data_IF_425671339384
#
_entry.id   IF_425671339384
#
_cell.length_a   1.000
_cell.length_b   1.000
_cell.length_c   1.000
_cell.angle_alpha   90.00
_cell.angle_beta   90.00
_cell.angle_gamma   90.00
#
_symmetry.space_group_name_H-M   'P 1'
#
loop_
_entity.id
_entity.type
_entity.pdbx_description
1 polymer ?
#
# COMPACT_ATOMS: atom_id res chain seq x y z
N UNK A 1 14.92 35.46 -11.22
CA UNK A 1 13.82 35.26 -11.77
C UNK A 1 13.57 33.20 -11.21
N UNK A 2 13.12 32.65 -10.20
CA UNK A 2 13.59 31.38 -10.15
C UNK A 2 11.90 31.24 -11.52
N UNK A 3 12.14 30.46 -12.75
CA UNK A 3 11.38 30.02 -13.56
C UNK A 3 10.05 29.38 -12.90
N UNK A 4 9.15 29.86 -13.10
CA UNK A 4 7.72 28.79 -12.70
C UNK A 4 7.57 28.02 -13.90
N UNK A 5 6.94 26.71 -13.41
CA UNK A 5 6.58 26.04 -14.93
C UNK A 5 5.62 25.28 -14.89
N UNK A 6 5.47 23.88 -15.69
CA UNK A 6 4.43 23.06 -15.47
C UNK A 6 5.21 21.68 -15.40
N UNK A 7 4.74 21.10 -14.21
CA UNK A 7 6.08 19.42 -14.41
C UNK A 7 4.98 18.10 -14.68
N UNK A 8 4.68 18.16 -15.80
CA UNK A 8 4.29 16.56 -15.78
C UNK A 8 5.15 15.56 -15.21
N UNK A 9 4.54 14.60 -14.47
CA UNK A 9 5.13 13.51 -13.80
C UNK A 9 4.35 11.95 -14.14
N UNK A 10 5.11 11.35 -14.92
CA UNK A 10 4.54 9.89 -14.81
C UNK A 10 5.17 8.76 -14.09
N UNK A 11 4.35 8.08 -13.78
CA UNK A 11 4.51 7.23 -12.54
C UNK A 11 4.07 6.26 -13.20
N UNK A 12 5.22 5.69 -13.45
CA UNK A 12 4.65 3.38 -13.94
C UNK A 12 4.97 2.63 -12.83
N UNK A 13 3.58 2.21 -12.54
CA UNK A 13 3.19 0.87 -11.26
C UNK A 13 3.26 -0.32 -12.27
N UNK A 14 4.49 -0.85 -12.22
CA UNK A 14 4.72 -2.14 -13.08
C UNK A 14 4.04 -2.10 -14.37
N UNK A 15 3.68 -3.19 -15.52
CA UNK A 15 3.44 -3.06 -16.49
C UNK A 15 2.01 -2.66 -16.97
N UNK A 16 0.94 -2.49 -15.79
CA UNK A 16 -0.32 -2.53 -16.45
C UNK A 16 -1.00 -1.24 -15.81
N UNK A 17 -0.38 0.10 -15.06
CA UNK A 17 -0.81 0.82 -13.93
C UNK A 17 0.13 2.02 -14.43
N UNK A 18 -0.26 3.31 -14.75
CA UNK A 18 -0.09 4.75 -14.62
C UNK A 18 -0.65 6.26 -14.00
N UNK A 19 0.50 6.25 -13.33
CA UNK A 19 -0.18 7.74 -12.53
C UNK A 19 0.47 8.43 -13.09
N UNK A 20 -0.08 10.11 -13.59
CA UNK A 20 0.56 11.19 -13.73
C UNK A 20 0.30 12.15 -13.32
N UNK A 21 1.25 13.18 -12.69
CA UNK A 21 0.65 14.01 -11.79
C UNK A 21 1.06 15.43 -12.79
N UNK A 22 0.28 16.53 -12.65
CA UNK A 22 0.40 17.42 -14.11
C UNK A 22 0.33 18.82 -12.54
N UNK A 23 1.37 19.50 -12.48
CA UNK A 23 1.54 20.35 -11.27
C UNK A 23 2.40 21.37 -11.67
N UNK A 24 2.08 22.37 -10.94
CA UNK A 24 2.40 24.03 -11.34
C UNK A 24 3.45 23.72 -10.12
N UNK A 25 4.82 24.05 -10.41
CA UNK A 25 6.00 24.20 -9.33
C UNK A 25 6.38 25.63 -9.90
N UNK A 26 5.92 26.09 -8.25
CA UNK A 26 6.27 27.63 -8.09
C UNK A 26 7.49 27.40 -6.75
N UNK A 27 8.50 28.31 -6.96
CA UNK A 27 9.58 27.93 -6.04
C UNK A 27 10.35 26.62 -5.22
N UNK A 28 11.35 26.51 -6.55
CA UNK A 28 12.23 25.26 -5.78
C UNK A 28 12.54 25.86 -4.60
N UNK A 29 12.81 24.94 -3.52
CA UNK A 29 13.16 25.23 -2.55
C UNK A 29 15.30 24.80 -2.65
N UNK A 30 15.75 26.29 -2.37
CA UNK A 30 17.31 26.31 -2.45
C UNK A 30 17.87 24.59 -1.90
N UNK A 31 18.52 23.78 -2.91
CA UNK A 31 19.20 23.05 -2.55
C UNK A 31 19.93 23.28 -1.52
N UNK A 32 19.81 22.08 -0.16
CA UNK A 32 20.73 22.56 0.77
C UNK A 32 20.37 23.17 2.16
N UNK A 33 19.28 23.99 2.51
CA UNK A 33 18.67 23.90 3.41
C UNK A 33 18.27 22.70 4.55
N UNK A 34 19.15 22.77 5.47
CA UNK A 34 18.41 21.98 6.65
C UNK A 34 17.00 22.14 6.97
N UNK A 35 16.64 21.25 7.25
CA UNK A 35 15.05 21.24 7.98
C UNK A 35 15.25 22.21 9.36
N UNK A 36 14.87 23.46 10.10
CA UNK A 36 14.38 23.85 10.61
C UNK A 36 13.12 22.89 11.29
N UNK A 37 13.79 22.74 12.74
CA UNK A 37 12.31 22.54 13.65
C UNK A 37 10.85 21.05 13.51
N UNK A 38 10.56 21.17 13.75
CA UNK A 38 9.31 19.92 13.70
C UNK A 38 7.91 20.66 12.56
N UNK A 39 8.14 19.77 11.51
CA UNK A 39 7.17 20.01 10.87
C UNK A 39 5.58 19.91 11.08
N UNK A 40 4.74 21.02 10.00
CA UNK A 40 3.67 21.45 10.45
C UNK A 40 2.62 20.94 10.47
N UNK A 41 1.43 20.92 10.91
CA UNK A 41 0.45 19.88 11.02
C UNK A 41 0.21 19.77 9.65
N UNK A 42 -0.38 20.27 8.82
CA UNK A 42 -0.42 20.82 7.48
C UNK A 42 0.80 19.76 6.40
N UNK A 43 1.33 19.97 6.89
CA UNK A 43 3.11 19.53 6.18
C UNK A 43 3.17 17.70 6.35
N UNK A 44 2.55 17.26 7.67
CA UNK A 44 2.64 16.03 8.53
C UNK A 44 1.22 15.38 7.66
N UNK A 45 0.24 16.42 7.33
CA UNK A 45 -1.13 15.40 6.69
C UNK A 45 -0.59 15.31 5.32
N UNK A 46 -0.13 16.52 4.47
CA UNK A 46 0.52 16.18 3.32
C UNK A 46 1.38 15.09 3.10
N UNK A 47 2.76 14.91 4.14
CA UNK A 47 3.33 13.62 3.92
C UNK A 47 2.65 12.17 4.15
N UNK A 48 1.56 12.32 5.25
CA UNK A 48 0.58 10.97 5.43
C UNK A 48 -0.13 10.65 4.14
N UNK A 49 -0.41 11.77 3.00
CA UNK A 49 -1.43 11.56 1.85
C UNK A 49 -0.48 11.06 1.05
N UNK A 50 1.21 11.54 0.91
CA UNK A 50 2.13 10.60 -0.06
C UNK A 50 2.37 9.52 0.33
N UNK A 51 2.27 9.22 1.87
CA UNK A 51 3.01 7.92 2.06
C UNK A 51 2.00 6.97 1.89
N UNK A 52 0.51 7.36 2.02
CA UNK A 52 -0.21 6.18 1.63
C UNK A 52 -0.64 5.94 -0.13
N UNK A 53 -0.33 7.26 -1.02
CA UNK A 53 -0.41 7.09 -2.18
C UNK A 53 0.80 5.89 -2.55
N UNK A 54 1.97 6.22 -2.02
CA UNK A 54 3.21 5.67 -1.91
C UNK A 54 3.00 4.14 -1.74
N UNK A 55 2.73 3.98 -0.81
CA UNK A 55 2.34 2.27 -0.28
C UNK A 55 1.55 1.92 -1.87
N UNK A 56 -0.15 2.48 -2.21
CA UNK A 56 -0.60 1.96 -3.41
C UNK A 56 0.50 1.72 -4.55
N UNK A 57 0.99 2.89 -4.66
CA UNK A 57 2.30 2.76 -5.69
C UNK A 57 3.06 1.44 -6.08
N UNK A 58 3.72 1.40 -4.74
CA UNK A 58 4.44 -0.39 -4.63
C UNK A 58 3.65 -1.55 -4.48
N UNK A 59 2.55 -1.13 -4.16
CA UNK A 59 1.71 -2.45 -3.85
C UNK A 59 1.26 -3.18 -5.61
N UNK A 60 0.53 -2.16 -6.58
CA UNK A 60 0.54 -2.11 -7.93
C UNK A 60 1.80 -2.27 -8.56
N UNK A 61 2.24 -2.30 -8.08
CA UNK A 61 3.98 -1.90 -8.98
C UNK A 61 4.45 -3.90 -8.99
N UNK A 62 3.94 -4.37 -7.97
CA UNK A 62 4.69 -5.98 -7.64
C UNK A 62 3.51 -7.00 -7.35
N UNK A 63 2.39 -6.58 -7.19
CA UNK A 63 1.38 -7.24 -7.09
C UNK A 63 -0.23 -7.49 -7.79
N UNK A 64 -0.95 -8.85 -8.25
CA UNK A 64 -1.37 -8.81 -9.28
C UNK A 64 -2.93 -9.63 -8.64
N UNK A 65 -3.19 -10.33 -9.32
CA UNK A 65 -4.55 -11.15 -9.45
C UNK A 65 -4.11 -12.72 -9.09
N UNK A 66 -2.47 -13.07 -9.23
CA UNK A 66 -2.07 -14.77 -8.61
C UNK A 66 -1.48 -14.34 -7.44
N UNK A 67 -1.30 -13.20 -6.70
CA UNK A 67 -1.07 -13.16 -5.71
C UNK A 67 -2.41 -13.10 -4.51
N UNK A 68 -1.66 -13.12 -3.31
CA UNK A 68 -2.30 -13.47 -2.20
C UNK A 68 -2.85 -12.16 -1.08
N UNK A 69 -3.60 -12.02 -0.53
CA UNK A 69 -3.74 -11.25 0.79
C UNK A 69 -4.21 -12.51 2.05
N UNK A 70 -3.63 -11.68 3.12
CA UNK A 70 -3.74 -12.75 4.41
C UNK A 70 -3.92 -12.15 5.50
N UNK A 71 -5.17 -11.97 6.38
CA UNK A 71 -5.73 -11.70 7.33
C UNK A 71 -5.36 -12.54 8.89
N UNK A 72 -4.56 -12.02 9.15
CA UNK A 72 -3.86 -13.58 10.19
C UNK A 72 -4.03 -12.43 11.94
N UNK A 73 -4.39 -13.13 12.65
CA UNK A 73 -5.35 -12.77 13.83
C UNK A 73 -5.00 -13.57 15.20
N UNK A 74 -4.65 -13.50 16.33
CA UNK A 74 -4.25 -14.06 17.31
C UNK A 74 -5.51 -14.70 18.37
N UNK A 75 -5.37 -15.91 18.76
CA UNK A 75 -6.37 -16.42 19.67
C UNK A 75 -6.27 -15.90 20.99
N UNK A 76 -6.73 -16.04 22.28
CA UNK A 76 -6.64 -15.68 23.77
C UNK A 76 -5.38 -16.50 23.99
N UNK A 77 -4.95 -17.62 23.51
CA UNK A 77 -3.67 -18.24 24.54
C UNK A 77 -2.54 -17.50 23.76
N UNK A 78 -2.10 -17.14 22.56
CA UNK A 78 -1.13 -16.43 21.67
C UNK A 78 -1.36 -14.75 21.29
N UNK A 79 -2.37 -14.68 22.28
CA UNK A 79 -2.68 -12.74 22.36
C UNK A 79 -1.34 -12.34 22.83
N UNK A 80 -0.43 -11.15 21.83
CA UNK A 80 0.94 -10.91 21.97
C UNK A 80 0.54 -9.76 23.27
N UNK A 81 1.22 -9.42 23.94
CA UNK A 81 0.93 -8.57 25.12
C UNK A 81 1.98 -7.24 24.52
N UNK A 82 3.14 -7.35 23.82
CA UNK A 82 3.61 -6.00 23.38
C UNK A 82 3.00 -5.99 21.75
N UNK A 83 3.70 -5.17 20.82
CA UNK A 83 4.08 -4.52 19.81
C UNK A 83 5.37 -5.63 19.25
N UNK A 84 6.50 -5.30 19.94
CA UNK A 84 7.51 -5.99 19.78
C UNK A 84 7.03 -7.30 19.81
N UNK A 85 6.35 -8.31 20.78
CA UNK A 85 6.19 -9.37 20.23
C UNK A 85 5.08 -9.92 19.05
N UNK A 86 4.14 -9.47 18.69
CA UNK A 86 3.62 -9.64 17.81
C UNK A 86 4.46 -9.11 16.35
N UNK A 87 5.10 -8.12 16.46
CA UNK A 87 6.35 -8.31 15.35
C UNK A 87 7.20 -9.31 15.24
N UNK A 88 8.04 -9.95 15.95
CA UNK A 88 8.33 -10.78 16.28
C UNK A 88 7.48 -12.40 16.08
N UNK A 89 6.15 -12.77 16.17
CA UNK A 89 5.52 -13.44 15.82
C UNK A 89 5.20 -13.82 14.00
N UNK A 90 5.22 -12.28 13.80
CA UNK A 90 4.52 -12.01 12.21
C UNK A 90 5.89 -12.26 11.73
N UNK A 91 7.23 -11.87 11.83
CA UNK A 91 8.27 -12.24 11.19
C UNK A 91 8.81 -13.72 11.16
N UNK A 92 8.17 -13.84 11.97
CA UNK A 92 8.46 -15.85 12.30
C UNK A 92 8.11 -16.20 11.44
N UNK A 93 6.47 -15.94 11.21
CA UNK A 93 6.13 -16.61 9.86
C UNK A 93 6.12 -16.30 8.81
N UNK A 94 6.50 -15.13 8.86
CA UNK A 94 7.10 -14.50 7.19
C UNK A 94 8.56 -15.02 6.63
N UNK A 95 9.08 -15.58 7.74
CA UNK A 95 10.48 -16.39 7.53
C UNK A 95 10.04 -18.15 6.78
N UNK A 96 9.32 -18.54 8.16
CA UNK A 96 8.59 -20.08 7.55
C UNK A 96 8.09 -20.16 5.81
N UNK A 97 7.20 -18.73 5.29
CA UNK A 97 6.63 -18.77 4.44
C UNK A 97 8.00 -18.55 2.88
N UNK A 98 8.56 -17.59 3.83
CA UNK A 98 9.93 -17.60 2.80
C UNK A 98 10.87 -19.23 2.10
N UNK A 99 10.93 -19.38 3.43
CA UNK A 99 11.78 -21.04 3.34
C UNK A 99 11.55 -21.84 2.46
N UNK A 100 10.00 -21.87 2.52
CA UNK A 100 9.16 -22.89 2.07
C UNK A 100 8.45 -22.78 0.31
N UNK A 101 8.65 -21.26 -0.09
CA UNK A 101 8.39 -20.54 -1.24
C UNK A 101 9.97 -20.69 -1.67
N UNK A 102 10.56 -20.39 -1.43
CA UNK A 102 12.25 -20.75 -1.87
C UNK A 102 12.26 -22.35 -2.08
N UNK A 103 11.98 -23.06 -1.32
CA UNK A 103 11.92 -24.55 -1.60
C UNK A 103 11.51 -25.68 -2.74
N UNK A 104 9.81 -24.74 -2.84
CA UNK A 104 8.66 -25.10 -3.70
C UNK A 104 8.95 -24.57 -4.93
N UNK A 105 9.11 -23.45 -5.43
CA UNK A 105 8.62 -22.59 -6.27
C UNK A 105 10.20 -22.26 -6.80
N UNK A 106 11.31 -21.78 -6.03
CA UNK A 106 12.38 -21.28 -6.47
C UNK A 106 12.54 -19.94 -6.13
N UNK A 107 10.95 -19.40 -5.81
CA UNK A 107 11.10 -17.74 -5.97
C UNK A 107 11.32 -16.72 -4.58
N UNK A 108 12.03 -16.03 -4.04
CA UNK A 108 11.73 -14.89 -3.01
C UNK A 108 10.87 -14.24 -2.54
N UNK A 109 10.41 -14.86 -1.20
CA UNK A 109 8.80 -14.07 -1.00
C UNK A 109 9.23 -12.99 -1.46
N UNK A 110 7.47 -11.48 -1.39
CA UNK A 110 7.58 -10.52 -1.55
C UNK A 110 6.56 -10.72 -0.39
N UNK A 111 6.86 -9.09 0.25
CA UNK A 111 5.41 -8.97 1.10
C UNK A 111 5.50 -7.38 1.43
N UNK A 112 4.30 -7.06 1.49
CA UNK A 112 3.55 -5.64 2.63
C UNK A 112 2.75 -6.04 3.48
N UNK A 113 3.84 -5.74 4.67
CA UNK A 113 2.77 -6.43 5.91
C UNK A 113 2.18 -4.84 6.73
N UNK A 114 0.81 -4.58 6.87
CA UNK A 114 0.20 -3.94 7.82
C UNK A 114 0.13 -4.15 9.27
N UNK A 115 0.71 -4.05 10.41
CA UNK A 115 -0.03 -4.28 11.70
C UNK A 115 -0.76 -2.98 12.09
N UNK A 116 -2.08 -3.52 12.16
CA UNK A 116 -3.16 -2.94 13.13
C UNK A 116 -3.09 -3.21 14.83
N UNK A 117 -3.47 -2.13 15.56
CA UNK A 117 -3.28 -2.04 17.17
C UNK A 117 -4.32 -0.67 17.78
N UNK A 118 -4.95 -1.04 18.93
CA UNK A 118 -4.71 -0.01 19.88
C UNK A 118 -3.23 0.50 20.80
N UNK A 119 -2.78 1.47 20.90
CA UNK A 119 -1.75 2.07 21.59
C UNK A 119 -2.32 2.01 23.05
N UNK A 120 -1.27 1.70 23.78
CA UNK A 120 -0.91 1.81 24.99
C UNK A 120 -0.71 2.30 25.32
N UNK A 121 -0.66 3.37 26.69
CA UNK A 121 -0.24 4.25 27.58
C UNK A 121 1.06 4.09 28.04
N UNK A 122 1.98 4.89 29.15
CA UNK A 122 3.29 4.10 29.22
C UNK A 122 2.53 3.17 31.02
N UNK A 123 1.61 3.51 31.46
CA UNK A 123 0.74 2.64 32.48
C UNK A 123 0.12 1.09 31.54
N UNK A 124 -0.34 1.05 30.40
CA UNK A 124 -0.76 -0.25 30.18
C UNK A 124 -1.73 -0.34 29.73
N UNK A 125 -2.60 0.95 29.77
CA UNK A 125 -3.88 1.21 29.72
C UNK A 125 -4.09 1.56 28.59
N UNK A 126 -4.94 1.10 27.55
CA UNK A 126 -5.79 1.17 26.31
C UNK A 126 -5.51 2.52 26.65
N UNK A 127 -4.85 3.37 25.31
CA UNK A 127 -5.17 4.80 25.28
C UNK A 127 -6.63 4.70 24.57
N UNK A 128 -7.54 5.35 25.09
CA UNK A 128 -8.80 6.14 24.81
C UNK A 128 -8.20 7.35 24.32
N UNK A 129 -7.93 7.42 22.64
CA UNK A 129 -7.09 8.72 22.55
C UNK A 129 -7.75 9.84 22.51
N UNK A 130 -7.29 10.58 23.80
CA UNK A 130 -7.54 12.30 24.21
C UNK A 130 -7.36 12.93 23.44
N UNK A 131 -7.87 13.25 22.02
CA UNK A 131 -7.69 14.46 21.34
C UNK A 131 -8.21 13.60 19.94
N UNK A 132 -8.63 12.66 20.06
CA UNK A 132 -9.65 12.10 18.87
C UNK A 132 -11.28 12.71 19.22
N UNK A 133 -11.46 13.43 18.73
CA UNK A 133 -13.34 13.27 18.92
C UNK A 133 -13.98 12.69 18.13
N UNK A 134 -13.56 11.68 17.45
CA UNK A 134 -14.10 10.53 16.83
C UNK A 134 -14.19 9.17 17.23
N UNK A 135 -15.82 9.64 18.24
CA UNK A 135 -16.28 8.59 19.45
C UNK A 135 -16.45 6.93 18.52
N UNK A 136 -15.83 7.18 17.27
CA UNK A 136 -15.84 6.01 16.36
C UNK A 136 -14.39 4.79 16.19
N UNK A 137 -13.75 5.67 16.67
CA UNK A 137 -12.29 4.41 16.94
C UNK A 137 -12.74 3.49 18.13
N UNK A 138 -13.22 1.99 17.95
CA UNK A 138 -13.11 1.36 18.80
C UNK A 138 -11.87 0.67 19.00
N UNK A 139 -11.37 0.33 19.84
CA UNK A 139 -10.20 -1.15 20.39
C UNK A 139 -9.82 -1.75 19.38
N UNK A 140 -8.94 -2.35 18.98
CA UNK A 140 -8.94 -3.25 17.97
C UNK A 140 -7.80 -3.94 18.29
N UNK A 141 -7.85 -5.63 18.68
CA UNK A 141 -6.72 -6.42 18.86
C UNK A 141 -5.95 -6.57 17.93
N UNK A 142 -4.63 -6.86 18.25
CA UNK A 142 -3.34 -7.13 17.19
C UNK A 142 -3.70 -7.96 16.24
N UNK A 143 -3.92 -7.21 14.79
CA UNK A 143 -3.60 -8.47 14.11
C UNK A 143 -2.86 -7.82 12.95
N UNK A 144 -2.77 -8.45 11.57
CA UNK A 144 -1.95 -8.28 10.65
C UNK A 144 -2.43 -8.57 9.41
N UNK A 145 -2.39 -7.60 8.39
CA UNK A 145 -2.56 -7.82 6.77
C UNK A 145 -1.25 -7.87 6.44
N UNK A 146 -1.24 -9.00 5.43
CA UNK A 146 -0.49 -9.21 4.76
C UNK A 146 -0.80 -9.42 3.09
N UNK A 147 -0.06 -8.29 2.08
CA UNK A 147 -0.08 -8.99 0.41
C UNK A 147 1.64 -9.69 0.22
N UNK A 148 1.19 -10.79 -0.16
CA UNK A 148 2.34 -11.27 -0.54
C UNK A 148 2.36 -12.05 -1.92
N UNK A 149 3.39 -12.23 -2.59
CA UNK A 149 3.31 -13.02 -3.79
C UNK A 149 3.08 -14.36 -4.01
N UNK A 150 2.27 -14.94 -5.13
CA UNK A 150 1.72 -16.31 -5.04
C UNK A 150 2.91 -17.09 -5.31
N UNK A 151 2.36 -18.61 -5.61
CA UNK A 151 3.05 -19.59 -5.56
C UNK A 151 3.24 -20.80 -4.63
N UNK A 152 2.61 -19.90 -3.24
CA UNK A 152 2.24 -21.23 -2.15
C UNK A 152 0.48 -21.59 -2.01
N UNK A 153 0.04 -22.47 -1.33
CA UNK A 153 -1.30 -22.70 -1.32
C UNK A 153 -1.68 -22.45 -0.28
N UNK A 154 -3.17 -22.00 -0.02
CA UNK A 154 -3.96 -21.17 0.94
C UNK A 154 -4.05 -22.04 2.21
N UNK A 155 -4.20 -23.51 2.01
CA UNK A 155 -4.03 -24.18 3.28
C UNK A 155 -2.73 -23.86 3.65
N UNK A 156 -1.65 -24.09 3.32
CA UNK A 156 -0.33 -24.22 3.56
C UNK A 156 0.22 -23.22 4.39
N UNK A 157 -0.63 -21.59 3.62
CA UNK A 157 0.20 -20.31 3.85
C UNK A 157 -0.82 -20.09 5.89
N UNK A 158 -1.87 -20.93 5.86
CA UNK A 158 -3.01 -20.90 7.16
C UNK A 158 -2.39 -21.67 7.99
N UNK A 159 -2.13 -23.17 7.66
CA UNK A 159 -1.20 -23.98 8.21
C UNK A 159 0.57 -23.39 9.01
N UNK A 160 0.66 -22.57 8.57
CA UNK A 160 2.29 -21.90 9.19
C UNK A 160 1.95 -20.80 10.12
N UNK A 161 0.98 -20.39 10.58
CA UNK A 161 0.30 -19.73 11.26
C UNK A 161 0.16 -20.20 12.81
N UNK A 162 1.32 -20.55 12.91
CA UNK A 162 0.88 -21.56 13.98
C UNK A 162 2.89 -21.74 14.93
N UNK A 163 2.64 -21.80 16.11
CA UNK A 163 3.86 -21.86 17.03
C UNK A 163 4.77 -23.34 16.76
N UNK A 164 3.81 -24.47 16.81
CA UNK A 164 3.86 -25.68 16.34
C UNK A 164 4.98 -25.43 14.73
N UNK A 165 6.32 -26.50 14.72
CA UNK A 165 7.10 -26.43 13.78
C UNK A 165 6.51 -27.87 12.62
N UNK A 166 6.06 -27.30 11.42
CA UNK A 166 5.30 -28.14 10.62
C UNK A 166 6.27 -29.72 10.30
N UNK A 167 5.09 -30.77 10.01
CA UNK A 167 5.72 -31.64 9.57
C UNK A 167 4.90 -32.07 8.59
N UNK A 168 5.38 -31.63 7.28
CA UNK A 168 4.85 -31.83 5.79
C UNK A 168 4.71 -32.65 4.96
N UNK A 169 5.20 -34.55 5.67
CA UNK A 169 4.54 -35.35 5.43
C UNK A 169 3.27 -35.64 5.54
N UNK A 170 2.65 -34.91 6.98
CA UNK A 170 1.06 -35.03 7.53
C UNK A 170 0.67 -34.06 7.59
N UNK A 171 1.08 -32.76 6.86
CA UNK A 171 0.32 -31.39 6.61
C UNK A 171 -1.26 -31.67 6.11
N UNK A 172 -1.59 -33.05 5.35
CA UNK A 172 -2.70 -32.92 4.91
C UNK A 172 -3.61 -34.11 5.37
N UNK A 173 -3.18 -34.82 6.69
CA UNK A 173 -3.80 -35.50 7.78
C UNK A 173 -4.83 -34.86 8.76
N UNK A 174 -5.89 -34.72 8.49
CA UNK A 174 -6.71 -33.87 9.26
C UNK A 174 -6.74 -34.17 10.96
N UNK A 175 -6.34 -35.12 11.60
CA UNK A 175 -5.70 -35.13 12.48
C UNK A 175 -4.48 -34.67 13.22
N UNK A 176 -3.83 -34.71 12.33
CA UNK A 176 -2.18 -33.81 12.81
C UNK A 176 -2.72 -32.34 13.27
N UNK A 177 -3.60 -31.51 11.53
CA UNK A 177 -4.10 -30.05 11.73
C UNK A 177 -4.84 -30.07 13.18
N UNK A 178 -5.92 -31.08 13.35
CA UNK A 178 -6.29 -30.80 15.07
C UNK A 178 -5.40 -30.51 15.65
N UNK A 179 -4.51 -30.84 15.88
CA UNK A 179 -3.17 -31.02 16.94
C UNK A 179 -2.31 -29.79 16.34
N UNK A 180 -1.88 -29.05 15.94
CA UNK A 180 -1.36 -27.99 15.63
C UNK A 180 -1.72 -26.73 16.29
N UNK A 181 -0.54 -26.24 17.27
CA UNK A 181 -1.09 -24.86 18.18
C UNK A 181 -0.78 -23.91 17.44
N UNK A 182 -2.13 -23.32 16.97
CA UNK A 182 -2.34 -21.97 15.66
C UNK A 182 -2.05 -20.70 16.59
N UNK A 183 -1.55 -20.04 15.90
CA UNK A 183 -1.49 -18.61 16.87
C UNK A 183 -3.09 -17.67 16.75
N UNK A 184 -3.79 -18.37 15.56
CA UNK A 184 -5.40 -17.55 15.34
C UNK A 184 -5.74 -18.08 14.06
N UNK A 185 -6.64 -17.02 14.21
CA UNK A 185 -6.93 -17.11 12.64
C UNK A 185 -6.48 -16.40 11.96
N UNK A 186 -6.48 -17.22 10.50
CA UNK A 186 -5.99 -16.90 9.59
C UNK A 186 -6.61 -17.28 8.51
N UNK A 187 -6.66 -16.11 7.53
CA UNK A 187 -7.45 -16.47 5.99
C UNK A 187 -6.73 -16.37 4.56
N UNK A 188 -6.42 -16.52 4.30
CA UNK A 188 -6.00 -16.12 2.82
C UNK A 188 -6.82 -15.82 1.91
N UNK A 189 -6.51 -14.82 1.16
CA UNK A 189 -7.59 -14.31 -0.04
C UNK A 189 -7.11 -14.39 -1.05
N UNK A 190 -7.73 -14.43 -2.21
CA UNK A 190 -6.93 -14.00 -3.74
C UNK A 190 -6.97 -12.73 -3.98
N UNK A 191 -5.77 -12.22 -4.02
CA UNK A 191 -6.20 -10.43 -4.61
C UNK A 191 -7.10 -10.52 -6.13
N UNK A 192 -7.75 -9.76 -6.04
CA UNK A 192 -9.41 -9.25 -6.94
C UNK A 192 -8.64 -7.76 -7.04
N UNK A 193 -7.92 -7.54 -8.49
CA UNK A 193 -7.29 -6.24 -8.95
C UNK A 193 -8.62 -5.46 -9.80
N UNK A 194 -8.91 -4.49 -9.86
CA UNK A 194 -9.75 -3.95 -10.44
C UNK A 194 -9.38 -3.11 -11.05
N UNK A 195 -9.98 -1.56 -12.06
CA UNK A 195 -9.61 -0.91 -13.19
C UNK A 195 -7.96 0.10 -12.45
N UNK A 196 -8.41 0.40 -10.97
CA UNK A 196 -6.80 0.50 -10.43
C UNK A 196 -6.03 -0.11 -9.70
N UNK A 197 -5.89 -1.41 -10.04
CA UNK A 197 -5.64 -2.38 -9.23
C UNK A 197 -6.01 -3.33 -7.97
N UNK A 198 -5.14 -3.35 -6.81
CA UNK A 198 -5.29 -3.29 -5.50
C UNK A 198 -5.58 -2.31 -4.79
N UNK A 199 -5.92 -1.16 -5.46
CA UNK A 199 -5.80 0.19 -4.54
C UNK A 199 -6.80 0.07 -3.19
N UNK A 200 -8.12 -0.33 -3.73
CA UNK A 200 -9.13 -0.57 -2.94
C UNK A 200 -8.60 -1.25 -1.43
N UNK A 201 -8.18 -2.98 -1.42
CA UNK A 201 -7.68 -3.58 -0.58
C UNK A 201 -6.32 -2.57 0.37
N UNK A 202 -5.58 -1.61 -0.51
CA UNK A 202 -4.36 -1.20 0.06
C UNK A 202 -4.61 0.00 1.29
N UNK A 203 -6.12 0.84 0.59
CA UNK A 203 -6.58 1.80 1.24
C UNK A 203 -7.41 0.89 2.31
N UNK A 204 -8.15 0.48 2.07
CA UNK A 204 -8.99 -0.73 3.16
C UNK A 204 -8.18 -0.72 4.84
N UNK A 205 -6.95 -1.61 4.22
CA UNK A 205 -5.87 -1.93 5.27
C UNK A 205 -5.15 -0.62 5.68
N UNK A 206 -5.15 0.56 4.70
CA UNK A 206 -4.35 1.96 5.65
C UNK A 206 -5.37 2.36 5.84
N UNK A 207 -6.61 2.62 6.48
CA UNK A 207 -7.67 3.16 6.92
C UNK A 207 -7.48 3.45 8.32
N UNK A 208 -7.03 3.37 9.12
CA UNK A 208 -6.89 3.79 10.78
C UNK A 208 -5.59 4.65 10.65
N UNK A 209 -5.60 5.39 11.69
CA UNK A 209 -4.87 6.73 12.09
C UNK A 209 -3.22 6.65 12.23
N UNK A 210 -2.36 7.22 12.63
CA UNK A 210 -0.98 7.36 12.25
C UNK A 210 -1.01 6.69 14.04
N UNK A 211 -0.31 5.52 14.00
CA UNK A 211 -0.12 5.41 15.52
C UNK A 211 -0.25 4.21 16.31
N UNK A 212 -1.76 3.86 15.38
CA UNK A 212 -2.26 2.67 15.39
C UNK A 212 -1.95 1.27 14.22
N UNK A 213 -1.03 2.13 13.63
CA UNK A 213 -0.63 0.60 12.58
C UNK A 213 0.75 0.69 12.31
N UNK A 214 1.44 -0.05 12.24
CA UNK A 214 3.18 -0.46 11.46
C UNK A 214 3.35 -0.91 10.53
N UNK A 215 3.91 0.00 9.23
CA UNK A 215 4.15 -1.16 8.03
C UNK A 215 5.24 -1.77 7.70
N UNK A 216 5.66 -2.79 7.10
CA UNK A 216 6.75 -3.45 6.97
C UNK A 216 7.16 -4.10 5.55
N UNK A 217 7.72 -4.19 4.94
CA UNK A 217 7.44 -4.59 3.69
C UNK A 217 9.23 -5.40 3.28
N UNK A 218 8.89 -6.39 2.21
CA UNK A 218 9.98 -7.06 1.60
C UNK A 218 11.09 -6.23 0.91
N UNK A 219 12.68 -6.52 1.19
CA UNK A 219 13.61 -5.29 0.70
C UNK A 219 13.49 -5.53 -0.92
N UNK A 220 13.21 -6.72 -1.27
CA UNK A 220 13.24 -7.23 -2.88
C UNK A 220 11.79 -6.45 -3.90
N UNK A 221 11.58 -5.81 -3.26
CA UNK A 221 9.91 -4.59 -4.14
C UNK A 221 10.74 -4.28 -5.19
N UNK A 222 10.32 -4.08 -6.45
CA UNK A 222 10.26 -3.18 -7.64
C UNK A 222 9.47 -1.86 -7.22
N UNK A 223 10.26 -0.75 -7.26
CA UNK A 223 9.93 0.96 -6.67
C UNK A 223 9.31 0.97 -8.67
N UNK A 224 8.20 1.58 -8.04
CA UNK A 224 7.75 2.68 -9.26
C UNK A 224 8.79 3.52 -9.70
N UNK A 225 8.69 3.48 -11.54
CA UNK A 225 9.68 3.96 -12.42
C UNK A 225 8.81 5.21 -12.69
N UNK A 226 9.69 6.70 -12.60
CA UNK A 226 9.11 8.10 -12.21
C UNK A 226 9.94 8.73 -13.65
N UNK A 227 9.20 9.32 -14.85
CA UNK A 227 9.62 10.01 -15.40
C UNK A 227 9.06 11.25 -15.75
N UNK A 228 9.87 12.67 -15.86
CA UNK A 228 9.34 13.85 -15.47
C UNK A 228 9.49 14.68 -16.89
N UNK A 229 8.86 15.53 -17.01
CA UNK A 229 8.69 16.72 -17.89
C UNK A 229 8.23 18.09 -17.29
N UNK A 230 9.04 18.86 -18.05
CA UNK A 230 8.98 20.31 -16.97
C UNK A 230 8.53 21.26 -18.88
N UNK A 231 8.17 20.67 -19.66
CA UNK A 231 7.51 21.53 -21.20
C UNK A 231 6.51 21.44 -21.68
N UNK A 232 5.80 19.93 -21.43
CA UNK A 232 4.81 19.53 -22.03
C UNK A 232 3.59 20.92 -21.89
N UNK A 233 3.57 21.00 -20.73
CA UNK A 233 2.46 21.91 -20.45
C UNK A 233 2.47 22.90 -19.87
N UNK A 234 1.82 23.91 -20.56
CA UNK A 234 1.94 25.77 -19.62
C UNK A 234 0.85 25.64 -18.90
N UNK A 235 0.48 26.67 -17.78
CA UNK A 235 -0.19 26.80 -16.82
C UNK A 235 -1.50 27.54 -17.33
N UNK A 236 -1.45 28.18 -18.56
CA UNK A 236 -3.09 28.44 -19.64
C UNK A 236 -3.43 27.23 -20.05
N UNK A 237 -2.86 26.23 -20.49
CA UNK A 237 -3.33 24.74 -21.01
C UNK A 237 -4.07 23.99 -19.88
N UNK A 238 -3.05 23.78 -18.93
CA UNK A 238 -3.91 23.13 -17.71
C UNK A 238 -5.07 23.64 -17.03
N UNK A 239 -4.61 24.77 -17.01
CA UNK A 239 -6.69 25.89 -16.77
C UNK A 239 -7.63 26.14 -17.93
N UNK A 240 -7.28 25.45 -18.70
CA UNK A 240 -8.46 25.58 -19.69
C UNK A 240 -8.71 23.97 -19.78
N UNK A 241 -7.73 23.17 -19.08
CA UNK A 241 -8.15 21.32 -18.92
C UNK A 241 -9.23 21.23 -18.19
N UNK A 242 -9.13 21.92 -16.83
CA UNK A 242 -10.03 21.95 -15.94
C UNK A 242 -11.20 22.47 -15.49
N UNK A 243 -11.55 23.16 -17.34
CA UNK A 243 -12.95 23.62 -17.58
C UNK A 243 -13.52 22.13 -18.14
N UNK A 244 -12.51 21.16 -18.62
CA UNK A 244 -13.81 19.75 -19.22
C UNK A 244 -12.93 18.83 -18.43
N UNK A 245 -13.60 18.29 -16.88
CA UNK A 245 -12.36 17.85 -16.36
C UNK A 245 -13.02 16.35 -16.49
N UNK A 246 -14.05 15.97 -17.12
CA UNK A 246 -14.47 14.31 -17.48
C UNK A 246 -13.81 14.30 -18.76
N UNK A 247 -13.52 15.14 -19.93
CA UNK A 247 -12.93 14.55 -20.83
C UNK A 247 -11.67 13.88 -21.04
N UNK A 248 -12.48 11.92 -21.40
CA UNK A 248 -11.30 11.47 -20.91
C UNK A 248 -10.42 10.96 -22.59
N UNK A 249 -11.14 11.50 -23.58
CA UNK A 249 -10.77 11.45 -24.92
C UNK A 249 -9.26 12.12 -25.41
N UNK A 250 -9.46 13.36 -24.71
CA UNK A 250 -8.02 13.91 -24.66
C UNK A 250 -7.17 13.36 -24.11
N UNK A 251 -7.22 12.32 -22.90
CA UNK A 251 -6.18 11.97 -22.19
C UNK A 251 -5.54 10.58 -23.04
N UNK A 252 -6.60 10.11 -23.57
CA UNK A 252 -6.39 8.40 -24.53
C UNK A 252 -5.42 9.22 -25.26
N UNK A 253 -5.40 10.51 -26.22
CA UNK A 253 -4.54 10.84 -27.37
C UNK A 253 -3.47 11.23 -26.79
N UNK A 254 -3.39 11.56 -25.65
CA UNK A 254 -2.16 11.98 -25.02
C UNK A 254 -1.55 10.57 -24.39
N UNK A 255 -2.15 10.15 -23.74
CA UNK A 255 -1.15 8.78 -23.48
C UNK A 255 -1.92 7.87 -23.88
N UNK A 256 -1.52 7.64 -25.04
CA UNK A 256 -1.60 6.44 -26.09
C UNK A 256 -1.44 4.82 -25.28
N UNK A 257 -1.99 4.07 -25.83
CA UNK A 257 -2.38 2.72 -25.15
C UNK A 257 -2.97 2.89 -23.83
N UNK A 258 -3.40 3.77 -23.05
CA UNK A 258 -3.75 3.58 -21.68
C UNK A 258 -5.38 4.31 -21.43
N UNK A 259 -6.30 3.73 -20.39
CA UNK A 259 -7.79 4.25 -20.12
C UNK A 259 -7.58 4.98 -18.45
N UNK A 260 -7.68 6.01 -18.77
CA UNK A 260 -8.49 6.95 -17.82
C UNK A 260 -9.53 6.29 -16.94
N UNK A 261 -9.08 6.03 -15.93
CA UNK A 261 -9.80 5.33 -14.71
C UNK A 261 -10.03 6.02 -13.60
N UNK A 262 -9.04 7.00 -13.73
CA UNK A 262 -9.66 8.48 -12.58
C UNK A 262 -9.09 9.56 -13.19
N UNK A 263 -9.38 10.66 -13.45
CA UNK A 263 -9.08 12.25 -13.76
C UNK A 263 -9.57 13.14 -12.32
N UNK A 264 -8.20 13.57 -11.85
CA UNK A 264 -8.87 14.62 -10.90
C UNK A 264 -8.04 15.95 -10.65
N UNK A 265 -8.73 16.76 -10.87
CA UNK A 265 -8.43 18.30 -10.96
C UNK A 265 -8.80 18.65 -9.51
N UNK A 266 -7.44 19.33 -9.06
CA UNK A 266 -7.21 20.01 -7.43
C UNK A 266 -6.97 21.36 -7.72
N UNK A 267 -8.18 22.66 -7.38
CA UNK A 267 -6.91 23.87 -7.39
C UNK A 267 -6.52 24.06 -6.05
N UNK A 268 -5.10 24.84 -5.68
CA UNK A 268 -4.94 25.45 -5.09
C UNK A 268 -4.67 26.94 -5.07
N UNK A 269 -4.98 27.41 -4.06
CA UNK A 269 -4.84 29.47 -4.21
C UNK A 269 -3.14 29.80 -4.69
N UNK A 270 -2.46 28.83 -4.07
CA UNK A 270 -0.73 29.21 -4.33
C UNK A 270 -0.24 28.65 -5.80
N UNK A 271 -0.70 27.77 -5.98
CA UNK A 271 -0.39 27.02 -7.32
C UNK A 271 -1.06 26.96 -8.84
N UNK A 272 -2.40 26.64 -8.28
CA UNK A 272 -3.16 26.96 -9.07
C UNK A 272 -3.76 25.84 -9.54
N UNK A 273 -4.57 25.21 -10.63
CA UNK A 273 -4.50 24.21 -10.97
C UNK A 273 -3.69 22.75 -11.13
N UNK A 274 -3.76 21.67 -10.68
CA UNK A 274 -3.08 20.91 -10.98
C UNK A 274 -3.87 19.75 -11.35
N UNK A 275 -3.45 18.69 -12.38
CA UNK A 275 -4.35 17.62 -12.79
C UNK A 275 -3.87 15.58 -11.71
N UNK A 276 -4.41 15.06 -11.36
CA UNK A 276 -3.75 13.66 -10.99
C UNK A 276 -4.78 12.45 -11.72
N UNK A 277 -3.79 11.80 -12.48
CA UNK A 277 -4.36 10.71 -13.43
C UNK A 277 -4.08 9.42 -13.01
N UNK A 278 -5.22 8.86 -13.03
CA UNK A 278 -4.97 7.13 -13.32
C UNK A 278 -5.21 6.75 -14.06
N UNK A 279 -4.49 5.88 -14.68
CA UNK A 279 -4.57 5.02 -15.77
C UNK A 279 -4.19 3.64 -15.93
N UNK A 280 -5.07 2.31 -16.63
CA UNK A 280 -4.57 1.29 -16.82
C UNK A 280 -4.27 0.91 -18.11
N UNK A 281 -3.43 0.21 -18.58
CA UNK A 281 -2.84 0.09 -19.43
C UNK A 281 -3.86 -0.66 -20.77
N UNK A 282 -4.25 -0.42 -22.16
CA UNK A 282 -5.28 -1.35 -22.43
C UNK A 282 -4.65 -2.30 -23.07
N UNK A 283 -5.60 -3.46 -22.94
CA UNK A 283 -4.79 -4.95 -23.16
C UNK A 283 -5.39 -4.75 -24.71
N UNK A 284 -4.11 -5.24 -26.00
CA UNK A 284 -4.46 -5.54 -27.18
C UNK A 284 -5.23 -6.65 -26.57
N UNK A 285 -6.51 -6.77 -27.23
CA UNK A 285 -7.79 -7.97 -27.16
C UNK A 285 -7.24 -8.74 -28.46
N UNK A 286 -6.14 -10.20 -27.58
CA UNK A 286 -5.82 -11.06 -28.25
C UNK A 286 -7.13 -11.32 -29.76
N UNK A 287 -6.42 -11.49 -31.14
CA UNK A 287 -7.52 -11.53 -32.14
C UNK A 287 -7.72 -12.73 -32.03
#
# INVERSE_FOLDING_TARGET
MRKSFVREKKIYCGEEYLEVDIVHVTNKPEAGKEKKGKSSAQQKNLNDKRSKRRFVQIANTNFGADDLHISATYNEKHLPITLEEAERNVHNYLDRVKRKMKRETGQDLKYMLVTEYTPEDEEGQQLTLEGIEDKSTKAVRIHHHIIINGGLSRDDLELMWSKTRINWKKAKDPEYRKNVDYLGFVNCDRLQPNENGIEGLVNYINKRKKGCKKWSTSMNLKKPKVRKNDSKYSYRKVCTLAKTPEDKEYWRKVYKGYEPTKIDFQYNDYTGWSVYLKMRKVRDRAK
#
